data_IF_203281168359
#
_entry.id   IF_203281168359
#
_cell.length_a   1.000
_cell.length_b   1.000
_cell.length_c   1.000
_cell.angle_alpha   90.00
_cell.angle_beta   90.00
_cell.angle_gamma   90.00
#
_symmetry.space_group_name_H-M   'P 1'
#
loop_
_entity.id
_entity.type
_entity.pdbx_description
1 polymer ?
#
# COMPACT_ATOMS: atom_id res chain seq x y z
N UNK A 1 -22.85 15.79 15.20
CA UNK A 1 -22.00 14.79 14.81
C UNK A 1 -22.85 14.32 13.33
N UNK A 2 -22.12 13.28 12.50
CA UNK A 2 -22.99 13.26 11.26
C UNK A 2 -24.07 12.48 11.38
N UNK A 3 -25.08 13.14 10.39
CA UNK A 3 -26.34 12.50 10.15
C UNK A 3 -26.38 11.42 9.17
N UNK A 4 -25.91 9.79 9.09
CA UNK A 4 -25.65 9.37 8.28
C UNK A 4 -27.33 8.57 7.38
N UNK A 5 -28.55 9.03 7.75
CA UNK A 5 -29.22 9.05 7.01
C UNK A 5 -29.31 10.35 5.82
N UNK A 6 -28.44 10.90 6.33
CA UNK A 6 -28.51 11.88 4.96
C UNK A 6 -27.29 11.49 3.88
N UNK A 7 -27.02 10.02 3.99
CA UNK A 7 -25.76 9.62 3.33
C UNK A 7 -26.19 9.66 1.35
N UNK A 8 -25.42 10.55 0.90
CA UNK A 8 -25.17 10.65 -0.39
C UNK A 8 -23.80 10.04 -0.93
N UNK A 9 -23.49 9.19 -1.92
CA UNK A 9 -22.45 9.30 -2.91
C UNK A 9 -22.99 10.07 -4.36
N UNK A 10 -21.76 11.00 -4.31
CA UNK A 10 -21.83 12.15 -4.99
C UNK A 10 -19.90 11.71 -6.15
N UNK A 11 -20.19 12.58 -7.66
CA UNK A 11 -19.02 12.73 -8.11
C UNK A 11 -19.10 14.23 -8.35
N UNK A 12 -17.57 14.40 -8.87
CA UNK A 12 -17.27 15.72 -9.57
C UNK A 12 -16.70 15.57 -11.03
N UNK A 13 -16.96 16.06 -11.48
CA UNK A 13 -16.76 15.79 -13.02
C UNK A 13 -15.84 17.27 -13.51
N UNK A 14 -14.53 17.27 -14.09
CA UNK A 14 -14.12 18.60 -15.05
C UNK A 14 -13.39 17.71 -16.49
N UNK A 15 -13.91 17.80 -17.58
CA UNK A 15 -13.64 17.54 -18.95
C UNK A 15 -13.83 15.74 -18.27
N UNK A 16 -12.60 14.86 -18.79
CA UNK A 16 -12.36 13.62 -18.68
C UNK A 16 -11.77 13.22 -17.09
N UNK A 17 -11.79 13.50 -16.08
CA UNK A 17 -11.38 13.33 -14.66
C UNK A 17 -13.04 13.51 -14.22
N UNK A 18 -12.89 12.24 -13.02
CA UNK A 18 -13.76 12.03 -12.40
C UNK A 18 -13.57 11.80 -10.77
N UNK A 19 -13.69 12.56 -9.92
CA UNK A 19 -14.01 12.88 -8.43
C UNK A 19 -15.16 11.63 -8.02
N UNK A 20 -14.91 10.77 -6.58
CA UNK A 20 -16.29 10.49 -6.34
C UNK A 20 -16.27 10.65 -4.68
N UNK A 21 -16.83 10.73 -3.74
CA UNK A 21 -17.06 10.70 -2.55
C UNK A 21 -18.46 10.46 -2.11
N UNK A 22 -18.20 10.29 -0.94
CA UNK A 22 -19.48 10.47 -0.10
C UNK A 22 -19.71 11.60 0.97
N UNK A 23 -20.76 12.15 1.45
CA UNK A 23 -21.04 13.33 2.35
C UNK A 23 -22.73 12.72 2.81
N UNK A 24 -22.54 13.48 4.00
CA UNK A 24 -24.07 13.57 4.98
C UNK A 24 -24.45 15.15 5.15
N UNK A 25 -23.96 15.70 3.79
CA UNK A 25 -24.00 17.71 3.95
C UNK A 25 -25.82 16.92 3.44
N UNK A 26 -26.24 18.29 4.04
CA UNK A 26 -27.66 18.41 3.03
C UNK A 26 -27.97 18.66 2.16
N UNK A 27 -26.74 19.07 1.09
CA UNK A 27 -26.66 19.59 -0.23
C UNK A 27 -25.27 19.74 -0.66
N UNK A 28 -25.53 18.98 -1.93
CA UNK A 28 -23.95 18.52 -2.43
C UNK A 28 -23.36 19.74 -2.83
N UNK A 29 -23.93 21.02 -3.38
CA UNK A 29 -23.95 22.83 -3.28
C UNK A 29 -22.91 22.92 -2.14
N UNK A 30 -23.09 22.53 -0.61
CA UNK A 30 -22.50 22.86 0.25
C UNK A 30 -21.28 21.95 0.47
N UNK A 31 -21.75 20.64 0.24
CA UNK A 31 -20.28 20.07 0.14
C UNK A 31 -19.04 20.30 -0.81
N UNK A 32 -19.45 20.95 -1.72
CA UNK A 32 -19.04 21.35 -3.20
C UNK A 32 -17.90 22.87 -2.59
N UNK A 33 -18.75 23.09 -2.00
CA UNK A 33 -18.42 24.78 -1.37
C UNK A 33 -17.23 24.29 0.05
N UNK A 34 -17.26 22.80 0.99
CA UNK A 34 -16.25 22.49 1.40
C UNK A 34 -14.40 21.81 0.54
N UNK A 35 -14.59 21.17 -0.65
CA UNK A 35 -14.10 21.49 -1.75
C UNK A 35 -13.49 22.55 -2.28
N UNK A 36 -13.92 23.41 -2.74
CA UNK A 36 -13.23 24.67 -3.05
C UNK A 36 -12.46 25.77 -1.95
N UNK A 37 -13.16 25.71 -0.74
CA UNK A 37 -12.87 26.13 0.00
C UNK A 37 -11.25 25.54 0.57
N UNK A 38 -11.44 24.32 0.71
CA UNK A 38 -9.80 23.26 1.07
C UNK A 38 -9.02 23.88 -0.17
N UNK A 39 -9.14 23.12 -1.48
CA UNK A 39 -8.68 23.74 -2.86
C UNK A 39 -7.67 25.45 -2.38
N UNK A 40 -8.60 25.89 -1.90
CA UNK A 40 -8.24 27.76 -2.06
C UNK A 40 -6.53 27.81 -0.60
N UNK A 41 -7.43 26.72 0.49
CA UNK A 41 -6.69 27.00 1.48
C UNK A 41 -5.37 26.14 1.26
N UNK A 42 -5.13 25.16 0.23
CA UNK A 42 -3.92 24.60 -0.17
C UNK A 42 -3.37 25.51 -1.09
N UNK A 43 -3.71 26.09 -2.17
CA UNK A 43 -2.98 26.79 -2.94
C UNK A 43 -2.46 28.13 -2.02
N UNK A 44 -2.94 28.29 -0.35
CA UNK A 44 -2.40 28.93 0.59
C UNK A 44 -0.82 28.32 1.01
N UNK A 45 -0.58 27.19 0.46
CA UNK A 45 0.36 26.12 1.66
C UNK A 45 -0.82 26.05 3.26
N UNK A 46 -1.70 26.34 3.58
CA UNK A 46 -2.31 25.66 4.50
C UNK A 46 -2.73 24.26 4.72
N UNK A 47 -2.81 23.51 3.47
CA UNK A 47 -3.71 22.39 3.54
C UNK A 47 -2.74 21.37 3.23
N UNK A 48 -2.89 19.98 2.86
CA UNK A 48 -2.29 19.25 2.35
C UNK A 48 -3.05 18.97 0.56
N UNK A 49 -2.38 18.35 -0.49
CA UNK A 49 -3.12 18.12 -1.61
C UNK A 49 -4.38 17.27 -1.53
N UNK A 50 -5.56 17.41 -2.12
CA UNK A 50 -6.25 16.35 -2.31
C UNK A 50 -6.76 15.68 -3.75
N UNK A 51 -7.03 14.50 -4.36
CA UNK A 51 -7.32 14.34 -5.42
C UNK A 51 -8.34 14.78 -6.58
N UNK A 52 -9.38 15.67 -5.40
CA UNK A 52 -10.44 16.54 -6.15
C UNK A 52 -10.01 18.24 -6.41
N UNK A 53 -8.79 18.05 -6.54
CA UNK A 53 -8.34 19.68 -6.85
C UNK A 53 -8.11 20.34 -8.02
N UNK A 54 -7.14 19.15 -8.97
CA UNK A 54 -7.15 19.53 -10.28
C UNK A 54 -8.75 19.37 -10.72
N UNK A 55 -9.86 19.27 -10.24
CA UNK A 55 -10.94 18.86 -11.04
C UNK A 55 -11.71 20.40 -10.80
N UNK A 56 -11.09 21.17 -9.27
CA UNK A 56 -11.75 22.20 -9.13
C UNK A 56 -10.75 23.36 -9.68
N UNK A 57 -9.61 22.95 -9.87
CA UNK A 57 -8.56 23.98 -10.88
C UNK A 57 -8.59 24.36 -12.08
N UNK A 58 -9.03 23.53 -13.12
CA UNK A 58 -9.93 23.88 -14.17
C UNK A 58 -10.84 24.99 -14.06
N UNK A 59 -11.71 25.41 -13.06
CA UNK A 59 -12.72 26.58 -13.25
C UNK A 59 -14.28 25.77 -13.86
N UNK A 60 -14.17 24.91 -14.54
CA UNK A 60 -14.63 24.11 -15.05
C UNK A 60 -15.13 22.80 -14.99
N UNK A 61 -16.34 22.53 -13.57
CA UNK A 61 -16.61 21.55 -12.89
C UNK A 61 -17.73 21.44 -12.16
N UNK A 62 -18.45 20.36 -12.74
CA UNK A 62 -19.96 19.71 -11.84
C UNK A 62 -20.15 18.99 -11.01
N UNK A 63 -21.05 19.21 -9.51
CA UNK A 63 -20.77 17.97 -8.49
C UNK A 63 -22.11 17.46 -9.23
N UNK A 64 -22.05 16.11 -9.35
CA UNK A 64 -24.26 15.65 -9.44
C UNK A 64 -24.15 14.14 -8.21
N UNK A 65 -25.07 13.80 -8.55
CA UNK A 65 -25.18 12.94 -7.05
C UNK A 65 -25.44 11.83 -7.66
N UNK A 66 -24.45 10.62 -7.39
CA UNK A 66 -24.14 9.42 -7.94
C UNK A 66 -25.95 8.86 -7.49
N UNK A 67 -25.87 8.54 -5.99
CA UNK A 67 -27.03 7.64 -5.17
C UNK A 67 -27.17 8.13 -3.67
N UNK A 68 -28.56 8.41 -3.77
CA UNK A 68 -28.75 8.53 -1.66
C UNK A 68 -28.37 6.89 -1.11
N UNK A 69 -27.91 7.35 -0.49
CA UNK A 69 -27.56 6.19 0.71
C UNK A 69 -27.64 6.38 2.23
N UNK A 70 -29.24 6.67 2.67
CA UNK A 70 -28.77 6.05 3.72
C UNK A 70 -28.85 4.76 4.92
N UNK A 71 -27.83 5.28 5.62
CA UNK A 71 -26.87 4.67 6.10
C UNK A 71 -26.56 4.77 8.11
N UNK A 72 -26.41 3.70 8.79
CA UNK A 72 -26.51 4.03 9.81
C UNK A 72 -25.02 4.08 10.64
N UNK A 73 -23.86 3.78 9.85
CA UNK A 73 -22.23 4.11 9.92
C UNK A 73 -21.62 5.03 9.76
N UNK A 74 -20.68 5.60 9.60
CA UNK A 74 -19.50 5.69 8.68
C UNK A 74 -19.14 4.76 7.78
N UNK A 75 -18.70 3.17 8.27
CA UNK A 75 -18.40 2.58 7.48
C UNK A 75 -19.10 1.62 6.60
N UNK A 76 -20.24 1.74 6.52
CA UNK A 76 -21.69 1.52 5.76
C UNK A 76 -21.65 2.54 4.38
N UNK A 77 -21.24 3.91 4.71
CA UNK A 77 -21.22 4.98 4.10
C UNK A 77 -19.86 5.24 3.29
N UNK A 78 -19.05 4.40 3.93
CA UNK A 78 -17.47 4.59 2.98
C UNK A 78 -17.50 3.43 2.34
N UNK A 79 -18.30 2.39 3.39
CA UNK A 79 -18.09 0.95 1.67
C UNK A 79 -18.98 1.27 0.86
N UNK A 80 -19.52 2.04 0.53
CA UNK A 80 -20.77 1.99 -0.87
C UNK A 80 -19.96 3.32 -1.47
N UNK A 81 -19.42 3.94 -0.68
CA UNK A 81 -18.10 5.22 -1.50
C UNK A 81 -16.76 4.02 -2.34
N UNK A 82 -16.00 3.11 -1.32
CA UNK A 82 -15.41 2.10 -2.45
C UNK A 82 -16.28 1.30 -3.47
N UNK A 83 -16.98 1.07 -3.39
CA UNK A 83 -17.95 0.18 -4.67
C UNK A 83 -17.76 1.29 -5.67
N UNK A 84 -18.26 2.45 -5.94
CA UNK A 84 -17.92 3.22 -6.79
C UNK A 84 -17.07 3.45 -7.15
N UNK A 85 -15.72 4.00 -6.73
CA UNK A 85 -14.75 4.10 -6.80
C UNK A 85 -13.85 3.05 -7.42
N UNK A 86 -14.35 1.57 -7.03
CA UNK A 86 -13.71 0.81 -7.63
C UNK A 86 -14.74 0.20 -9.02
N UNK A 87 -15.47 0.45 -9.02
CA UNK A 87 -16.66 0.25 -10.30
C UNK A 87 -16.52 1.20 -11.47
N UNK A 88 -15.82 2.71 -11.22
CA UNK A 88 -15.60 3.67 -12.59
C UNK A 88 -13.97 4.27 -12.43
N UNK A 89 -13.86 4.39 -13.51
CA UNK A 89 -12.34 5.77 -13.47
C UNK A 89 -12.70 6.71 -13.17
N UNK A 90 -11.55 6.83 -11.84
CA UNK A 90 -11.91 8.06 -11.18
C UNK A 90 -10.35 8.70 -10.64
N UNK A 91 -10.02 9.97 -10.28
CA UNK A 91 -8.77 10.35 -10.12
C UNK A 91 -8.49 9.69 -8.20
N UNK A 92 -9.46 9.02 -7.71
CA UNK A 92 -9.56 9.10 -6.18
C UNK A 92 -7.85 7.90 -6.15
N UNK A 93 -7.43 8.48 -5.29
CA UNK A 93 -6.25 8.07 -4.68
C UNK A 93 -6.03 6.99 -3.80
N UNK A 94 -7.11 7.07 -2.91
CA UNK A 94 -7.16 6.59 -1.40
C UNK A 94 -8.29 5.81 -1.49
N UNK A 95 -8.55 4.07 -1.63
CA UNK A 95 -10.10 3.52 -1.55
C UNK A 95 -9.98 3.34 -0.45
N UNK A 96 -11.28 3.97 0.50
CA UNK A 96 -11.61 3.83 1.80
C UNK A 96 -11.62 2.34 1.95
N UNK A 97 -11.28 2.16 3.38
CA UNK A 97 -11.52 0.79 3.94
C UNK A 97 -10.33 -0.40 3.84
N UNK A 98 -9.60 -0.32 2.44
CA UNK A 98 -9.12 -0.78 1.92
C UNK A 98 -7.79 -1.53 3.12
N UNK A 99 -7.30 -3.02 3.31
CA UNK A 99 -6.57 -3.28 4.21
C UNK A 99 -5.39 -3.36 3.51
N UNK A 100 -4.31 -3.01 4.40
CA UNK A 100 -2.69 -3.30 4.22
C UNK A 100 -2.22 -4.56 3.15
N UNK A 101 -3.01 -5.45 3.29
CA UNK A 101 -2.89 -6.95 2.67
C UNK A 101 -3.23 -6.74 0.97
N UNK A 102 -4.61 -6.27 0.88
CA UNK A 102 -5.17 -5.74 -0.07
C UNK A 102 -4.22 -4.88 -1.35
N UNK A 103 -3.62 -3.60 -0.42
CA UNK A 103 -2.64 -2.65 -0.80
C UNK A 103 -1.19 -3.20 -1.32
N UNK A 104 -0.91 -4.21 -0.40
CA UNK A 104 0.39 -5.20 -1.02
C UNK A 104 0.29 -5.94 -2.22
N UNK A 105 -0.77 -7.08 -2.30
CA UNK A 105 -1.17 -7.72 -3.01
C UNK A 105 -1.17 -7.17 -4.49
N UNK A 106 -2.06 -5.71 -4.44
CA UNK A 106 -2.41 -4.62 -5.86
C UNK A 106 -1.22 -4.47 -6.48
N UNK A 107 -0.19 -3.99 -5.45
CA UNK A 107 0.96 -3.65 -5.74
C UNK A 107 2.20 -4.02 -5.49
N UNK A 108 2.04 -5.85 -5.43
CA UNK A 108 3.75 -6.28 -5.69
C UNK A 108 4.67 -6.06 -6.62
N UNK A 109 4.01 -6.13 -7.95
CA UNK A 109 4.79 -6.07 -8.90
C UNK A 109 5.38 -4.59 -8.48
N UNK A 110 5.22 -3.29 -8.64
CA UNK A 110 6.10 -2.15 -8.24
C UNK A 110 6.98 -1.99 -6.81
N UNK A 111 6.12 -2.83 -6.29
CA UNK A 111 7.08 -3.17 -4.83
C UNK A 111 8.49 -4.02 -5.25
N UNK A 112 8.44 -5.25 -6.17
CA UNK A 112 9.14 -5.91 -6.56
C UNK A 112 10.00 -5.03 -7.40
N UNK A 113 9.72 -4.43 -8.00
CA UNK A 113 10.76 -3.50 -9.12
C UNK A 113 11.01 -2.74 -8.54
N UNK A 114 10.62 -1.86 -7.19
CA UNK A 114 11.31 -0.53 -6.64
C UNK A 114 12.57 -1.40 -5.78
N UNK A 115 12.19 -2.86 -5.47
CA UNK A 115 13.42 -3.53 -4.34
C UNK A 115 14.49 -3.66 -5.26
N UNK A 116 14.21 -4.10 -6.64
CA UNK A 116 15.00 -4.62 -7.56
C UNK A 116 16.12 -3.25 -7.84
N UNK A 117 15.50 -2.23 -8.05
CA UNK A 117 16.72 -0.93 -8.83
C UNK A 117 17.66 -0.84 -7.40
N UNK A 118 16.65 -0.50 -6.16
CA UNK A 118 17.19 -0.58 -5.10
C UNK A 118 18.82 -1.03 -4.76
N UNK A 119 18.55 -2.52 -4.97
CA UNK A 119 19.50 -3.74 -5.01
C UNK A 119 20.23 -3.57 -5.70
N UNK A 120 20.21 -2.99 -7.57
CA UNK A 120 21.44 -2.36 -8.32
C UNK A 120 22.09 -1.72 -7.87
N UNK A 121 21.27 -0.21 -7.32
CA UNK A 121 21.87 1.25 -7.53
C UNK A 121 22.58 0.56 -6.24
N UNK A 122 22.86 -0.11 -5.15
CA UNK A 122 23.33 -0.12 -3.58
C UNK A 122 24.15 -1.28 -3.53
N UNK A 123 23.86 -2.44 -4.65
CA UNK A 123 25.00 -3.36 -4.36
C UNK A 123 26.14 -3.52 -3.35
N UNK A 124 26.80 -2.62 -3.86
CA UNK A 124 28.45 -2.88 -3.03
C UNK A 124 28.05 -2.11 -1.67
N UNK A 125 27.13 -1.00 -1.37
CA UNK A 125 27.10 -0.85 0.29
C UNK A 125 26.46 -1.71 0.98
N UNK A 126 25.14 -2.84 -0.04
CA UNK A 126 24.97 -3.71 0.86
C UNK A 126 25.88 -5.18 0.97
N UNK A 127 27.27 -5.30 -0.04
CA UNK A 127 28.02 -6.09 0.10
C UNK A 127 28.93 -5.90 1.12
N UNK A 128 29.09 -4.52 1.34
CA UNK A 128 29.70 -3.97 2.19
C UNK A 128 29.25 -4.04 3.54
N UNK A 129 28.58 -3.33 4.01
CA UNK A 129 27.37 -3.90 5.34
C UNK A 129 27.41 -5.34 5.81
N UNK A 130 27.16 -6.41 4.63
CA UNK A 130 27.33 -7.86 4.91
C UNK A 130 28.76 -8.16 5.25
N UNK A 131 29.35 -7.60 4.84
CA UNK A 131 30.80 -8.31 5.11
C UNK A 131 31.64 -7.67 6.61
N UNK A 132 30.97 -6.10 7.02
CA UNK A 132 31.56 -5.80 8.21
C UNK A 132 30.56 -6.52 9.57
N UNK A 133 28.77 -7.26 9.38
CA UNK A 133 28.72 -7.94 9.96
C UNK A 133 29.14 -9.09 10.25
N UNK A 134 29.32 -9.86 9.30
CA UNK A 134 29.77 -10.93 9.29
C UNK A 134 31.63 -11.11 10.30
N UNK A 135 31.97 -9.94 9.89
CA UNK A 135 33.10 -9.52 10.65
C UNK A 135 33.39 -9.27 11.96
N UNK A 136 32.35 -8.85 12.09
CA UNK A 136 32.06 -8.37 13.46
C UNK A 136 31.61 -9.66 14.43
N UNK A 137 30.78 -10.97 13.68
CA UNK A 137 30.11 -11.75 14.67
C UNK A 137 30.73 -13.26 14.22
N UNK A 138 32.27 -13.09 13.54
CA UNK A 138 32.95 -14.45 12.84
C UNK A 138 33.36 -15.23 13.77
N UNK A 139 33.97 -14.71 15.00
CA UNK A 139 34.30 -16.01 16.20
C UNK A 139 32.87 -16.36 16.69
N UNK A 140 32.16 -15.75 16.78
CA UNK A 140 30.86 -16.39 17.58
C UNK A 140 29.92 -17.49 16.77
N UNK A 141 30.36 -17.18 15.19
CA UNK A 141 29.75 -18.11 14.08
C UNK A 141 30.59 -19.27 14.47
N UNK A 142 31.87 -19.44 14.30
CA UNK A 142 32.97 -20.26 14.30
C UNK A 142 32.74 -21.18 15.80
N UNK A 143 33.02 -20.28 16.66
CA UNK A 143 32.52 -20.86 18.48
C UNK A 143 30.94 -22.18 17.83
N UNK A 144 30.29 -21.48 17.38
CA UNK A 144 28.53 -22.11 17.59
C UNK A 144 29.10 -23.17 16.19
N UNK A 145 29.78 -23.04 15.03
CA UNK A 145 30.12 -24.37 14.50
C UNK A 145 30.85 -25.62 15.08
N UNK A 146 31.82 -25.10 16.01
CA UNK A 146 32.57 -26.03 16.64
C UNK A 146 31.95 -26.78 16.97
N UNK A 147 30.59 -26.04 18.39
CA UNK A 147 30.23 -26.75 19.35
C UNK A 147 28.83 -27.97 18.73
N UNK A 148 28.33 -27.15 17.35
CA UNK A 148 27.23 -27.94 16.44
C UNK A 148 27.75 -29.19 15.99
N UNK A 149 29.42 -28.92 15.61
CA UNK A 149 29.93 -29.95 15.09
C UNK A 149 30.36 -31.13 16.39
N UNK A 150 30.39 -30.86 17.05
CA UNK A 150 31.38 -31.53 18.23
C UNK A 150 29.89 -32.39 19.12
N UNK A 151 28.44 -31.48 18.98
CA UNK A 151 27.44 -32.28 19.40
C UNK A 151 26.44 -33.08 18.23
N UNK A 152 27.34 -33.22 17.02
CA UNK A 152 26.71 -33.91 15.87
C UNK A 152 27.79 -34.50 15.27
N UNK A 153 29.10 -35.13 15.89
CA UNK A 153 30.18 -35.92 14.78
C UNK A 153 29.34 -37.39 14.64
N UNK A 154 28.92 -37.70 15.01
CA UNK A 154 28.64 -39.17 14.26
C UNK A 154 27.42 -39.00 13.76
N UNK A 155 26.60 -38.64 13.50
CA UNK A 155 25.56 -38.34 13.13
C UNK A 155 26.09 -37.61 11.89
N UNK A 156 26.53 -36.82 11.70
CA UNK A 156 27.46 -36.07 10.35
C UNK A 156 28.13 -36.83 9.50
N UNK A 157 29.37 -37.94 10.27
CA UNK A 157 30.16 -39.30 9.82
C UNK A 157 28.78 -40.70 9.17
N UNK A 158 27.89 -40.52 9.93
CA UNK A 158 26.86 -41.36 8.93
C UNK A 158 26.02 -41.10 8.31
N UNK A 159 25.78 -39.53 7.83
CA UNK A 159 25.44 -39.45 6.92
C UNK A 159 26.40 -39.09 5.79
N UNK A 160 27.90 -38.59 5.97
CA UNK A 160 28.72 -38.62 4.92
C UNK A 160 29.00 -40.11 4.33
N UNK A 161 28.97 -41.05 5.53
CA UNK A 161 28.94 -42.55 4.98
C UNK A 161 27.64 -43.07 3.74
N UNK A 162 26.70 -42.72 4.13
CA UNK A 162 25.85 -43.01 3.68
C UNK A 162 25.48 -42.23 2.10
N UNK A 163 26.26 -41.40 2.19
CA UNK A 163 26.21 -40.85 0.90
C UNK A 163 27.04 -40.69 -0.14
N UNK A 164 28.41 -41.55 -0.18
CA UNK A 164 29.34 -42.06 -0.52
C UNK A 164 28.78 -43.17 -0.52
N UNK A 165 27.79 -44.07 -0.21
CA UNK A 165 27.49 -45.76 -0.67
C UNK A 165 26.00 -45.51 -1.39
N UNK A 166 25.30 -44.29 -1.47
CA UNK A 166 24.78 -43.91 -2.19
C UNK A 166 25.38 -43.40 -3.47
N UNK A 167 26.33 -43.03 -3.78
CA UNK A 167 26.45 -42.40 -4.95
C UNK A 167 27.66 -43.88 -5.82
N UNK A 168 28.00 -44.75 -4.67
CA UNK A 168 29.09 -45.69 -5.43
C UNK A 168 28.00 -46.89 -5.73
N UNK A 169 26.67 -46.80 -5.29
CA UNK A 169 25.14 -47.76 -5.82
C UNK A 169 24.85 -47.03 -7.09
N UNK A 170 24.63 -45.86 -7.62
CA UNK A 170 24.16 -45.09 -8.55
C UNK A 170 25.55 -44.95 -9.87
N UNK A 171 26.16 -45.61 -9.89
CA UNK A 171 27.50 -46.04 -10.97
C UNK A 171 27.50 -47.21 -11.49
#
# INVERSE_FOLDING_TARGET
>A
MPNYQNGKIYKITSGELTYIGSTCEPTLARRLSGHVRSYKQWKDGKHGHMTSYPLIETGQYEITLIELWPCTSKDELTARERFHIESNVCVNKCIPSRTHKEWYDANTNNIRERMKAYREANGDKIREYRKTLYEANKDNIREQQKAYYAANIDTIRERHKANYAKKSESV
#
